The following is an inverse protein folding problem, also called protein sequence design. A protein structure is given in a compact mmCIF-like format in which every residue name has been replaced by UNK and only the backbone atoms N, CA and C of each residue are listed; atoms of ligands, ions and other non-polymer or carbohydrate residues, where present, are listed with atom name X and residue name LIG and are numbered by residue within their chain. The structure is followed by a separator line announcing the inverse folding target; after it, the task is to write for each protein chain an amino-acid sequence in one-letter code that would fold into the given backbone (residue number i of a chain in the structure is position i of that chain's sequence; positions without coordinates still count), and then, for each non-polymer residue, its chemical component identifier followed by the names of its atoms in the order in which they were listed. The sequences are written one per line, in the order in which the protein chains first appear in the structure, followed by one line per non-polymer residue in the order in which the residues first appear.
data_IF_660000859905
#
_entry.id   IF_660000859905
#
_cell.length_a   1.000
_cell.length_b   1.000
_cell.length_c   1.000
_cell.angle_alpha   90.00
_cell.angle_beta   90.00
_cell.angle_gamma   90.00
#
_symmetry.space_group_name_H-M   'P 1'
#
loop_
_entity.id
_entity.type
_entity.pdbx_description
1 polymer ?
#
# COMPACT_ATOMS: atom_id res chain seq x y z
N UNK A 1 19.92 -35.08 -18.67
CA UNK A 1 18.62 -34.28 -18.25
C UNK A 1 19.56 -34.09 -16.98
N UNK A 2 19.18 -32.78 -16.21
CA UNK A 2 19.59 -32.29 -15.08
C UNK A 2 18.83 -32.91 -13.83
N UNK A 3 19.33 -34.00 -13.00
CA UNK A 3 18.51 -34.25 -12.16
C UNK A 3 18.15 -32.81 -10.66
N UNK A 4 17.11 -32.83 -10.06
CA UNK A 4 16.76 -31.49 -9.40
C UNK A 4 16.28 -32.43 -8.14
N UNK A 5 16.72 -32.04 -6.86
CA UNK A 5 15.88 -32.16 -5.93
C UNK A 5 15.65 -30.45 -4.81
N UNK A 6 13.90 -31.06 -4.46
CA UNK A 6 13.94 -30.33 -3.44
C UNK A 6 14.13 -30.62 -2.09
N UNK A 7 15.21 -29.94 -1.39
CA UNK A 7 15.29 -30.44 0.30
C UNK A 7 13.95 -29.44 0.94
N UNK A 8 13.40 -30.02 1.94
CA UNK A 8 12.43 -29.07 2.82
C UNK A 8 12.61 -29.59 4.26
N UNK A 9 13.52 -28.30 4.72
CA UNK A 9 13.78 -28.46 6.23
C UNK A 9 12.79 -27.75 7.09
N UNK A 10 12.17 -28.17 7.89
CA UNK A 10 11.52 -27.75 9.14
C UNK A 10 11.91 -28.54 10.28
N UNK A 11 11.59 -27.43 11.36
CA UNK A 11 11.32 -27.42 12.95
C UNK A 11 11.80 -26.05 13.80
N UNK A 12 12.28 -26.41 14.83
CA UNK A 12 12.42 -25.08 15.83
C UNK A 12 13.94 -24.36 14.84
N UNK A 13 13.82 -22.88 14.71
CA UNK A 13 14.66 -22.28 13.77
C UNK A 13 15.82 -21.71 15.30
N UNK A 14 16.86 -22.24 14.93
CA UNK A 14 18.22 -22.09 15.50
C UNK A 14 19.50 -21.40 14.79
N UNK A 15 20.26 -20.80 15.29
CA UNK A 15 21.59 -20.40 14.85
C UNK A 15 22.52 -21.77 13.97
N UNK A 16 22.72 -21.50 12.70
CA UNK A 16 23.63 -22.51 12.21
C UNK A 16 22.57 -23.55 11.32
N UNK A 17 21.61 -23.99 11.91
CA UNK A 17 20.96 -24.66 10.64
C UNK A 17 21.05 -24.79 9.49
N UNK A 18 20.40 -23.23 8.80
CA UNK A 18 21.34 -23.11 7.21
C UNK A 18 22.87 -23.23 6.81
N UNK A 19 23.57 -23.00 7.70
CA UNK A 19 25.11 -23.33 7.65
C UNK A 19 25.50 -24.44 7.39
N UNK A 20 25.23 -25.57 8.47
CA UNK A 20 25.11 -27.34 8.17
C UNK A 20 24.66 -27.45 7.37
N UNK A 21 23.25 -27.13 6.90
CA UNK A 21 22.68 -27.56 5.28
C UNK A 21 23.41 -26.98 4.21
N UNK A 22 24.03 -26.39 3.88
CA UNK A 22 25.01 -25.43 3.03
C UNK A 22 26.31 -26.61 3.28
N UNK A 23 26.67 -26.30 4.19
CA UNK A 23 28.18 -26.78 4.26
C UNK A 23 28.23 -28.79 3.92
N UNK A 24 27.05 -29.36 4.22
CA UNK A 24 26.82 -30.55 4.08
C UNK A 24 26.58 -30.77 2.45
N UNK A 25 25.53 -29.98 1.83
CA UNK A 25 25.53 -30.13 0.54
C UNK A 25 27.28 -29.84 -0.17
N UNK A 26 27.80 -28.92 0.39
CA UNK A 26 29.09 -28.32 -0.31
C UNK A 26 29.95 -30.27 -0.42
N UNK A 27 29.82 -30.23 0.60
CA UNK A 27 31.10 -32.03 0.66
C UNK A 27 30.20 -32.94 -0.22
N UNK A 28 28.50 -32.92 -0.39
CA UNK A 28 28.02 -34.23 -1.13
C UNK A 28 28.77 -34.05 -2.80
N UNK A 29 28.87 -32.13 -3.06
CA UNK A 29 29.90 -32.41 -4.38
C UNK A 29 31.12 -32.62 -4.68
N UNK A 30 31.81 -33.06 -3.45
CA UNK A 30 33.19 -33.35 -3.57
C UNK A 30 33.21 -34.45 -4.42
N UNK A 31 32.22 -35.59 -4.21
CA UNK A 31 32.26 -37.08 -4.27
C UNK A 31 31.12 -37.65 -5.61
N UNK A 32 30.51 -36.68 -6.01
CA UNK A 32 29.89 -36.57 -7.32
C UNK A 32 29.96 -35.35 -8.43
N UNK A 33 28.95 -35.28 -9.16
CA UNK A 33 29.11 -34.35 -10.07
C UNK A 33 28.89 -32.75 -9.11
N UNK A 34 29.33 -32.00 -9.58
CA UNK A 34 29.38 -30.44 -8.84
C UNK A 34 27.79 -30.21 -8.63
N UNK A 35 27.34 -29.84 -7.30
CA UNK A 35 25.89 -29.72 -6.96
C UNK A 35 25.78 -28.20 -6.62
N UNK A 36 24.95 -27.75 -7.60
CA UNK A 36 24.58 -26.35 -7.89
C UNK A 36 23.05 -26.08 -6.77
N UNK A 37 23.24 -25.00 -6.27
CA UNK A 37 21.86 -24.70 -5.28
C UNK A 37 21.40 -23.33 -7.01
N UNK A 38 19.91 -23.73 -7.28
CA UNK A 38 19.10 -23.67 -7.96
C UNK A 38 18.22 -22.68 -7.53
N UNK A 39 17.65 -22.71 -6.68
CA UNK A 39 16.52 -21.41 -5.79
C UNK A 39 16.39 -22.15 -4.02
N UNK A 40 16.21 -20.76 -3.48
CA UNK A 40 16.47 -21.34 -2.14
C UNK A 40 15.32 -20.14 -1.25
N UNK A 41 14.71 -20.63 -0.78
CA UNK A 41 13.60 -20.03 0.29
C UNK A 41 12.94 -20.51 1.80
N UNK A 42 13.60 -19.33 2.61
CA UNK A 42 13.79 -19.69 4.11
C UNK A 42 12.49 -18.53 4.64
N UNK A 43 11.55 -19.00 5.42
CA UNK A 43 10.26 -18.58 5.96
C UNK A 43 11.00 -18.85 7.78
N UNK A 44 10.83 -17.89 9.05
CA UNK A 44 10.54 -18.58 10.35
C UNK A 44 9.05 -17.60 10.54
N UNK A 45 8.42 -18.46 11.44
CA UNK A 45 6.96 -18.06 11.66
C UNK A 45 6.86 -18.39 13.47
N UNK A 46 6.80 -18.09 14.25
CA UNK A 46 6.73 -17.90 15.55
C UNK A 46 7.73 -18.34 16.10
N UNK A 47 9.18 -18.59 15.11
CA UNK A 47 10.02 -19.63 16.35
C UNK A 47 10.00 -20.85 15.62
N UNK A 48 9.29 -21.18 14.09
CA UNK A 48 10.03 -22.45 13.56
C UNK A 48 9.89 -22.23 12.26
N UNK A 49 11.04 -22.72 11.76
CA UNK A 49 12.37 -22.58 10.30
C UNK A 49 10.96 -23.69 9.60
N UNK A 50 11.00 -22.75 8.34
CA UNK A 50 10.55 -23.58 7.30
C UNK A 50 11.39 -23.66 6.24
N UNK A 51 12.44 -23.80 5.25
CA UNK A 51 13.21 -23.59 4.61
C UNK A 51 13.23 -24.48 3.24
N UNK A 52 13.13 -24.31 2.01
CA UNK A 52 13.14 -25.06 1.09
C UNK A 52 14.32 -24.78 -0.32
N UNK A 53 14.94 -25.72 -0.41
CA UNK A 53 16.32 -25.60 -1.13
C UNK A 53 16.17 -26.73 -2.29
N UNK A 54 16.07 -26.01 -3.14
CA UNK A 54 16.36 -26.73 -4.84
C UNK A 54 18.27 -26.67 -5.35
N UNK A 55 18.71 -28.04 -5.12
CA UNK A 55 19.42 -28.49 -5.94
C UNK A 55 19.48 -29.27 -7.16
N UNK A 56 20.49 -28.85 -7.74
CA UNK A 56 20.38 -29.63 -9.17
C UNK A 56 22.06 -30.16 -9.40
N UNK A 57 22.18 -31.03 -10.27
CA UNK A 57 23.44 -31.41 -11.28
C UNK A 57 23.58 -31.24 -12.66
N UNK A 58 24.65 -30.32 -12.90
CA UNK A 58 24.80 -30.14 -14.20
C UNK A 58 25.27 -31.67 -14.66
N UNK A 59 24.87 -31.80 -15.77
CA UNK A 59 24.71 -32.62 -16.85
C UNK A 59 26.43 -32.84 -17.43
N UNK A 60 27.37 -33.76 -16.81
CA UNK A 60 28.73 -34.42 -17.71
C UNK A 60 28.16 -34.79 -18.99
N UNK A 61 28.97 -34.35 -19.74
CA UNK A 61 29.02 -35.08 -21.07
C UNK A 61 28.67 -36.77 -21.11
N UNK A 62 28.04 -37.54 -21.18
CA UNK A 62 27.85 -39.24 -20.92
C UNK A 62 27.62 -39.42 -19.89
N UNK A 63 26.22 -38.48 -19.27
CA UNK A 63 25.34 -39.32 -17.87
C UNK A 63 25.21 -40.48 -17.97
N UNK A 64 25.60 -41.07 -16.68
CA UNK A 64 25.48 -42.85 -16.75
C UNK A 64 24.41 -43.09 -16.18
N UNK A 65 23.64 -44.24 -16.15
CA UNK A 65 22.28 -44.79 -15.90
C UNK A 65 22.36 -44.71 -14.14
N UNK A 66 21.78 -44.27 -13.60
CA UNK A 66 21.64 -44.63 -12.30
C UNK A 66 22.52 -43.25 -11.26
N UNK A 67 22.17 -42.26 -12.46
CA UNK A 67 22.99 -41.36 -11.80
C UNK A 67 21.90 -40.20 -10.59
N UNK A 68 20.83 -40.23 -11.37
CA UNK A 68 19.57 -39.72 -10.65
C UNK A 68 19.53 -40.38 -9.08
N UNK A 69 19.48 -41.54 -9.04
CA UNK A 69 19.24 -42.78 -8.15
C UNK A 69 20.28 -42.61 -6.89
N UNK A 70 21.37 -41.95 -7.23
CA UNK A 70 22.75 -41.50 -6.49
C UNK A 70 22.99 -40.53 -5.88
N UNK A 71 22.50 -39.65 -6.64
CA UNK A 71 22.16 -38.35 -6.66
C UNK A 71 21.47 -37.96 -4.95
N UNK A 72 19.99 -38.90 -5.73
CA UNK A 72 19.20 -38.78 -4.60
C UNK A 72 19.44 -39.56 -3.01
N UNK A 73 20.09 -40.39 -3.64
CA UNK A 73 20.31 -41.29 -2.39
C UNK A 73 21.56 -40.77 -1.50
N UNK A 74 22.58 -39.30 -1.90
CA UNK A 74 23.67 -38.77 -1.06
C UNK A 74 22.79 -37.65 -0.56
N UNK A 75 21.59 -37.69 -0.82
CA UNK A 75 20.76 -36.00 -0.16
C UNK A 75 20.10 -37.14 0.68
N UNK A 76 19.84 -37.86 0.60
CA UNK A 76 18.74 -38.77 1.84
C UNK A 76 19.76 -38.95 2.63
N UNK A 77 21.30 -38.99 2.63
CA UNK A 77 21.89 -39.53 3.71
C UNK A 77 22.45 -38.41 4.68
N UNK A 78 22.36 -37.88 3.65
CA UNK A 78 22.88 -36.06 4.44
C UNK A 78 21.93 -35.19 4.72
N UNK A 79 20.37 -35.43 4.55
CA UNK A 79 19.27 -34.66 5.00
C UNK A 79 18.91 -35.45 6.59
N UNK A 80 19.38 -37.06 6.85
CA UNK A 80 19.39 -37.45 7.91
C UNK A 80 20.63 -37.23 8.84
N UNK A 81 21.53 -36.75 8.40
CA UNK A 81 23.03 -36.63 9.21
C UNK A 81 22.17 -35.01 9.46
N UNK A 82 22.07 -34.14 9.00
CA UNK A 82 21.95 -32.54 9.33
C UNK A 82 19.96 -32.67 10.06
N UNK A 83 19.72 -33.74 9.71
CA UNK A 83 18.58 -33.72 10.71
C UNK A 83 18.78 -34.15 12.20
N UNK A 84 19.78 -35.09 12.15
CA UNK A 84 20.18 -35.50 13.66
C UNK A 84 20.82 -34.62 14.62
N UNK A 85 22.09 -33.45 13.10
CA UNK A 85 22.61 -33.18 13.94
C UNK A 85 22.04 -31.02 14.42
N UNK A 86 20.50 -31.07 13.61
CA UNK A 86 20.25 -29.95 14.24
C UNK A 86 19.07 -29.70 14.73
N UNK A 87 18.64 -31.33 14.94
CA UNK A 87 17.20 -31.16 15.54
C UNK A 87 16.29 -30.49 14.80
N UNK A 88 16.01 -30.61 13.47
CA UNK A 88 15.23 -30.63 12.61
C UNK A 88 14.99 -31.53 11.85
N UNK A 89 13.41 -31.45 11.15
CA UNK A 89 13.28 -32.72 9.71
C UNK A 89 13.82 -32.27 8.35
N UNK A 90 14.48 -33.18 7.94
CA UNK A 90 14.85 -32.92 5.96
C UNK A 90 13.63 -33.55 5.38
N UNK A 91 13.59 -32.89 4.32
CA UNK A 91 12.61 -34.51 3.42
C UNK A 91 13.21 -34.13 2.09
N UNK A 92 13.45 -34.82 0.81
CA UNK A 92 13.78 -34.91 -0.12
C UNK A 92 13.13 -35.49 -0.66
N UNK A 93 12.90 -34.53 -2.20
CA UNK A 93 11.99 -35.08 -3.23
C UNK A 93 12.73 -34.55 -4.28
N UNK A 94 12.55 -35.77 -5.17
CA UNK A 94 12.54 -35.35 -6.44
C UNK A 94 11.96 -34.75 -7.22
N UNK A 95 12.40 -33.74 -8.42
CA UNK A 95 11.21 -32.21 -8.66
C UNK A 95 12.51 -32.57 -10.57
N UNK A 96 10.68 -33.05 -11.08
CA UNK A 96 11.08 -32.80 -12.53
C UNK A 96 10.84 -31.48 -12.99
N UNK A 97 11.46 -30.98 -14.31
CA UNK A 97 11.66 -29.38 -14.98
C UNK A 97 10.19 -29.52 -15.48
N UNK A 98 9.21 -29.84 -15.23
CA UNK A 98 7.99 -29.98 -15.98
C UNK A 98 7.02 -28.92 -15.50
N UNK A 99 7.79 -28.22 -14.26
CA UNK A 99 6.88 -27.16 -13.60
C UNK A 99 7.10 -25.59 -14.12
N UNK A 100 8.31 -25.53 -14.56
CA UNK A 100 8.96 -24.07 -14.81
C UNK A 100 8.48 -23.66 -15.98
N UNK A 101 8.12 -24.49 -17.09
CA UNK A 101 8.05 -24.01 -18.21
C UNK A 101 6.55 -23.56 -18.66
N UNK A 102 5.80 -23.65 -17.28
CA UNK A 102 4.08 -23.28 -17.59
C UNK A 102 4.13 -22.07 -16.34
N UNK A 103 5.18 -21.05 -16.05
CA UNK A 103 4.46 -19.81 -15.46
C UNK A 103 3.85 -19.32 -16.23
N UNK A 104 2.38 -18.95 -16.67
CA UNK A 104 1.99 -18.48 -17.16
C UNK A 104 2.47 -16.81 -17.56
N UNK A 105 2.85 -16.65 -18.84
CA UNK A 105 3.84 -15.46 -19.40
C UNK A 105 2.64 -13.60 -18.85
N UNK A 106 2.28 -14.22 -18.17
CA UNK A 106 1.43 -13.04 -17.01
C UNK A 106 2.34 -12.49 -16.64
N UNK A 107 1.65 -10.84 -16.15
CA UNK A 107 2.22 -10.36 -14.91
C UNK A 107 1.85 -10.30 -13.65
N UNK A 108 2.94 -10.67 -12.84
CA UNK A 108 2.33 -10.88 -11.45
C UNK A 108 2.05 -9.61 -10.63
N UNK A 109 0.93 -9.85 -9.59
CA UNK A 109 0.69 -9.00 -9.12
C UNK A 109 0.36 -9.40 -7.63
N UNK A 110 0.35 -8.36 -6.95
CA UNK A 110 0.54 -8.14 -5.15
C UNK A 110 -0.80 -7.62 -5.01
N UNK A 111 -1.90 -8.56 -4.15
CA UNK A 111 -2.97 -8.58 -3.58
C UNK A 111 -2.71 -8.22 -2.24
N UNK A 112 -3.00 -6.67 -1.33
CA UNK A 112 -2.88 -6.90 -0.22
C UNK A 112 -4.56 -6.21 0.61
N UNK A 113 -4.19 -7.54 1.77
CA UNK A 113 -5.25 -7.49 2.31
C UNK A 113 -5.31 -7.10 3.90
N UNK A 114 -5.84 -6.22 4.15
CA UNK A 114 -5.94 -5.16 5.55
C UNK A 114 -7.39 -5.25 6.25
N UNK A 115 -6.99 -5.21 7.15
CA UNK A 115 -8.54 -5.17 8.79
C UNK A 115 -7.86 -5.24 10.12
N UNK A 116 -9.12 -5.09 10.77
CA UNK A 116 -8.92 -4.58 12.07
C UNK A 116 -9.62 -5.65 13.40
N UNK A 117 -9.00 -7.11 12.97
CA UNK A 117 -8.37 -7.87 12.46
C UNK A 117 -8.38 -7.81 10.88
N UNK A 118 -7.75 -8.93 10.41
CA UNK A 118 -8.20 -9.26 8.96
C UNK A 118 -8.85 -10.89 9.80
N UNK A 119 -9.93 -10.90 8.93
CA UNK A 119 -10.57 -12.03 9.15
C UNK A 119 -10.45 -13.13 8.55
N UNK A 120 -10.15 -14.75 8.67
CA UNK A 120 -9.92 -15.51 8.20
C UNK A 120 -11.12 -16.30 7.13
N UNK A 121 -12.11 -15.42 7.02
CA UNK A 121 -13.03 -15.23 5.78
C UNK A 121 -12.59 -14.61 4.65
N UNK A 122 -11.90 -13.56 5.25
CA UNK A 122 -11.37 -12.22 3.94
C UNK A 122 -10.57 -13.36 2.90
N UNK A 123 -9.46 -13.55 3.76
CA UNK A 123 -8.73 -14.33 3.37
C UNK A 123 -8.40 -15.55 2.41
N UNK A 124 -9.63 -16.34 3.16
CA UNK A 124 -10.35 -17.40 2.04
C UNK A 124 -10.72 -16.77 0.73
N UNK A 125 -12.26 -16.07 0.86
CA UNK A 125 -12.57 -15.26 0.32
C UNK A 125 -11.37 -15.14 -0.89
N UNK A 126 -10.53 -14.00 -0.48
CA UNK A 126 -9.32 -13.53 -1.57
C UNK A 126 -9.07 -14.82 -2.07
N UNK A 127 -8.31 -16.10 -1.68
CA UNK A 127 -7.87 -17.36 -2.05
C UNK A 127 -8.70 -18.02 -2.89
N UNK A 128 -10.20 -18.01 -2.88
CA UNK A 128 -10.85 -18.89 -3.51
C UNK A 128 -11.44 -17.49 -4.86
N UNK A 129 -11.08 -16.28 -4.49
CA UNK A 129 -11.45 -15.63 -5.28
C UNK A 129 -10.95 -15.53 -6.76
N UNK A 130 -9.44 -15.51 -6.52
CA UNK A 130 -7.90 -15.68 -7.25
C UNK A 130 -7.88 -17.09 -8.05
N UNK A 131 -8.36 -17.97 -7.18
CA UNK A 131 -8.43 -19.11 -8.12
C UNK A 131 -9.34 -19.45 -8.88
N UNK A 132 -10.49 -19.02 -8.69
CA UNK A 132 -11.95 -19.11 -9.12
C UNK A 132 -11.38 -18.24 -10.61
N UNK A 133 -10.62 -17.36 -11.13
CA UNK A 133 -9.99 -16.56 -11.80
C UNK A 133 -8.73 -17.68 -12.84
N UNK A 134 -8.34 -18.45 -12.79
CA UNK A 134 -7.20 -19.17 -12.82
C UNK A 134 -5.84 -18.65 -12.05
N UNK A 135 -5.71 -17.59 -11.47
CA UNK A 135 -5.05 -17.38 -10.35
C UNK A 135 -4.30 -18.39 -9.50
N UNK A 136 -2.72 -18.15 -9.22
CA UNK A 136 -2.19 -18.74 -8.30
C UNK A 136 -1.56 -17.81 -7.03
N UNK A 137 -1.79 -18.40 -5.86
CA UNK A 137 -1.01 -17.48 -4.91
C UNK A 137 0.31 -18.35 -4.60
N UNK A 138 1.49 -17.43 -5.21
CA UNK A 138 2.92 -17.71 -5.41
C UNK A 138 3.34 -17.60 -3.39
N UNK A 139 3.17 -16.54 -3.09
CA UNK A 139 3.68 -16.64 -1.45
C UNK A 139 2.60 -15.44 -0.29
N UNK A 140 2.56 -15.41 0.36
CA UNK A 140 2.09 -14.41 1.63
C UNK A 140 3.12 -14.02 2.52
N UNK A 141 2.88 -12.35 2.58
CA UNK A 141 3.70 -12.08 3.96
C UNK A 141 3.04 -11.21 4.40
N UNK A 142 3.30 -11.32 5.89
CA UNK A 142 2.88 -9.88 6.63
C UNK A 142 3.27 -8.48 6.40
N UNK A 143 2.78 -7.77 6.22
CA UNK A 143 3.39 -6.07 6.28
C UNK A 143 2.74 -5.88 7.37
N UNK A 144 1.79 -6.11 8.07
CA UNK A 144 2.07 -5.35 9.46
C UNK A 144 1.11 -5.95 10.81
N UNK A 145 1.26 -5.88 11.73
CA UNK A 145 0.11 -6.39 12.62
C UNK A 145 0.15 -5.13 13.80
N UNK A 146 0.07 -4.14 13.87
CA UNK A 146 -0.91 -2.91 14.13
C UNK A 146 -0.42 -1.61 13.84
N UNK A 147 -1.46 -0.59 13.48
CA UNK A 147 -3.19 -1.03 14.41
C UNK A 147 -3.61 -1.52 13.78
N UNK A 148 -3.31 -2.17 12.14
CA UNK A 148 -3.91 -2.20 11.25
C UNK A 148 -3.32 -4.01 10.56
N UNK A 149 -3.92 -4.84 10.84
CA UNK A 149 -2.84 -6.35 10.22
C UNK A 149 -3.29 -6.24 8.61
N UNK A 150 -1.89 -6.70 7.82
CA UNK A 150 -1.94 -6.29 6.76
C UNK A 150 -1.18 -7.58 6.28
N UNK A 151 -1.83 -8.35 5.37
CA UNK A 151 -1.08 -9.40 4.62
C UNK A 151 -0.69 -8.36 2.96
N UNK A 152 0.50 -9.19 2.37
CA UNK A 152 0.82 -9.59 0.85
C UNK A 152 0.60 -10.45 -0.13
N UNK A 153 -0.30 -10.57 -0.65
CA UNK A 153 -0.39 -12.22 -1.61
C UNK A 153 0.46 -11.58 -2.74
N UNK A 154 1.50 -12.70 -2.99
CA UNK A 154 1.89 -12.40 -4.40
C UNK A 154 1.22 -13.08 -5.49
N UNK A 155 0.62 -12.85 -6.54
CA UNK A 155 -0.06 -14.01 -7.43
C UNK A 155 0.68 -13.63 -8.58
N UNK A 156 0.54 -15.11 -9.46
CA UNK A 156 0.43 -14.92 -10.86
C UNK A 156 -0.70 -15.65 -11.18
N UNK A 157 -0.71 -15.53 -13.12
CA UNK A 157 -1.86 -16.48 -13.67
C UNK A 157 -2.99 -15.69 -13.96
N UNK A 158 -2.87 -14.17 -13.28
CA UNK A 158 -4.23 -13.36 -13.16
C UNK A 158 -3.98 -12.01 -13.74
N UNK A 159 -5.11 -11.62 -14.59
CA UNK A 159 -4.74 -10.14 -15.10
C UNK A 159 -5.81 -9.20 -13.83
N UNK A 160 -4.88 -7.64 -13.90
CA UNK A 160 -5.25 -6.62 -12.77
C UNK A 160 -6.32 -6.36 -12.69
N UNK A 161 -7.18 -5.95 -13.85
CA UNK A 161 -8.47 -6.31 -13.94
C UNK A 161 -9.83 -7.48 -13.39
N UNK A 162 -9.30 -8.37 -13.67
CA UNK A 162 -9.68 -9.74 -13.48
C UNK A 162 -9.78 -9.76 -11.86
N UNK A 163 -8.72 -9.63 -11.01
CA UNK A 163 -8.41 -9.53 -9.96
C UNK A 163 -9.28 -8.50 -9.26
N UNK A 164 -8.99 -7.18 -9.56
CA UNK A 164 -9.87 -6.04 -8.36
C UNK A 164 -11.09 -6.43 -8.93
N UNK A 165 -12.51 -7.03 -9.97
CA UNK A 165 -13.37 -7.29 -10.03
C UNK A 165 -13.83 -8.76 -9.20
N UNK A 166 -12.76 -9.19 -9.07
CA UNK A 166 -13.26 -10.62 -8.13
C UNK A 166 -13.03 -10.33 -7.21
N UNK A 167 -12.11 -9.83 -6.38
CA UNK A 167 -11.86 -9.51 -4.99
C UNK A 167 -12.86 -8.11 -4.38
N UNK A 168 -13.38 -7.37 -5.31
CA UNK A 168 -13.97 -6.44 -4.55
C UNK A 168 -15.73 -7.14 -4.00
N UNK A 169 -16.12 -7.91 -4.28
CA UNK A 169 -17.36 -9.34 -3.60
C UNK A 169 -16.44 -9.20 -2.53
N UNK A 170 -15.31 -9.72 -2.21
CA UNK A 170 -14.47 -10.30 -1.15
C UNK A 170 -14.44 -9.27 0.22
N UNK A 171 -13.72 -7.78 -0.76
CA UNK A 171 -14.03 -6.72 0.16
C UNK A 171 -15.26 -5.89 0.87
N UNK A 172 -16.34 -6.28 -0.08
CA UNK A 172 -17.78 -5.56 0.16
C UNK A 172 -18.40 -6.72 1.61
N UNK A 173 -18.07 -7.79 1.77
CA UNK A 173 -18.86 -9.38 1.97
C UNK A 173 -17.81 -9.18 3.61
N UNK A 174 -16.76 -8.51 3.55
CA UNK A 174 -16.04 -9.40 4.93
C UNK A 174 -15.92 -8.27 5.76
N UNK A 175 -15.75 -6.28 4.85
CA UNK A 175 -15.34 -5.48 5.79
C UNK A 175 -13.61 -5.21 5.45
N UNK A 176 -13.11 -6.28 5.12
CA UNK A 176 -11.61 -5.99 4.64
C UNK A 176 -11.25 -5.18 3.89
N UNK A 177 -10.62 -4.38 3.48
CA UNK A 177 -10.02 -3.53 2.56
C UNK A 177 -8.98 -4.61 1.39
N UNK A 178 -9.27 -4.57 0.18
CA UNK A 178 -8.68 -5.38 -0.78
C UNK A 178 -7.64 -4.39 -1.66
N UNK A 179 -6.54 -4.34 -2.01
CA UNK A 179 -5.79 -3.56 -3.09
C UNK A 179 -4.85 -4.54 -3.88
N UNK A 180 -5.02 -3.92 -5.39
CA UNK A 180 -4.27 -4.82 -6.28
C UNK A 180 -3.10 -3.99 -6.76
N UNK A 181 -1.98 -4.32 -6.65
CA UNK A 181 -0.82 -3.81 -7.17
C UNK A 181 -0.21 -4.65 -8.40
N UNK A 182 0.51 -3.99 -9.35
CA UNK A 182 1.41 -4.71 -10.19
C UNK A 182 2.75 -5.21 -9.44
N UNK A 183 3.22 -6.42 -9.52
CA UNK A 183 4.68 -6.70 -9.23
C UNK A 183 5.62 -5.71 -10.09
N UNK A 184 6.85 -5.61 -9.82
CA UNK A 184 7.61 -4.69 -10.37
C UNK A 184 8.43 -3.46 -9.64
N UNK A 185 9.08 -2.75 -10.48
CA UNK A 185 9.65 -1.44 -10.30
C UNK A 185 8.62 -0.29 -10.41
N UNK A 186 7.50 -0.04 -11.20
CA UNK A 186 6.36 0.58 -10.70
C UNK A 186 5.72 1.03 -9.31
N UNK A 187 5.52 -0.42 -8.73
CA UNK A 187 5.31 0.20 -7.06
C UNK A 187 6.09 1.02 -6.73
N UNK A 188 7.47 0.48 -6.95
CA UNK A 188 8.62 1.02 -6.06
C UNK A 188 9.15 2.83 -7.03
N UNK A 189 8.81 2.68 -8.02
CA UNK A 189 8.98 3.97 -8.60
C UNK A 189 8.45 5.01 -8.20
N UNK A 190 7.26 4.78 -6.95
CA UNK A 190 6.40 6.51 -7.18
C UNK A 190 7.17 7.28 -6.06
N UNK A 191 7.03 8.48 -6.07
CA UNK A 191 7.87 9.62 -5.76
C UNK A 191 6.68 10.97 -5.49
N UNK A 192 5.84 10.80 -5.77
CA UNK A 192 4.68 11.88 -5.33
C UNK A 192 3.68 11.28 -4.62
N UNK A 193 2.89 12.05 -3.57
CA UNK A 193 1.84 11.93 -3.27
C UNK A 193 0.86 13.24 -2.79
N UNK A 194 -0.11 13.24 -3.38
CA UNK A 194 -1.22 14.29 -2.91
C UNK A 194 -2.15 13.76 -2.26
N UNK A 195 -2.41 14.63 -1.40
CA UNK A 195 -3.68 14.15 -0.18
C UNK A 195 -4.90 15.08 -0.68
N UNK A 196 -5.64 14.82 -0.66
CA UNK A 196 -6.99 15.32 -0.07
C UNK A 196 -6.89 15.98 1.43
N UNK A 197 -7.46 17.17 1.98
CA UNK A 197 -7.48 18.07 3.03
C UNK A 197 -8.72 17.79 4.16
N UNK A 198 -9.61 18.01 3.51
CA UNK A 198 -11.22 17.69 4.42
C UNK A 198 -11.69 16.25 4.30
N UNK A 199 -11.67 15.75 5.74
CA UNK A 199 -12.39 14.04 6.00
C UNK A 199 -10.89 13.37 5.62
N UNK A 200 -9.72 13.76 4.97
CA UNK A 200 -8.70 12.45 4.80
C UNK A 200 -7.83 12.99 5.20
N UNK A 201 -6.76 14.32 5.40
CA UNK A 201 -5.46 14.22 5.96
C UNK A 201 -5.93 15.27 7.57
N UNK A 202 -6.95 15.82 7.60
CA UNK A 202 -8.01 16.34 8.80
C UNK A 202 -9.47 15.43 8.69
N UNK A 203 -9.56 15.53 10.19
CA UNK A 203 -10.97 15.01 10.37
C UNK A 203 -12.04 15.99 10.23
N UNK A 204 -12.85 15.83 9.52
CA UNK A 204 -14.09 16.78 9.49
C UNK A 204 -14.16 18.08 8.46
N UNK A 205 -14.84 18.97 8.16
CA UNK A 205 -14.73 19.75 7.00
C UNK A 205 -14.25 21.38 7.88
N UNK A 206 -13.32 21.62 7.03
CA UNK A 206 -13.01 22.86 7.54
C UNK A 206 -13.86 24.24 7.81
N UNK A 207 -14.84 24.30 6.47
CA UNK A 207 -15.59 24.81 6.24
C UNK A 207 -17.40 24.83 7.25
N UNK A 208 -17.10 23.68 7.38
CA UNK A 208 -18.45 23.00 8.70
C UNK A 208 -18.11 24.23 9.71
N UNK A 209 -16.36 24.18 10.42
CA UNK A 209 -16.12 24.40 11.49
C UNK A 209 -16.03 26.03 11.49
N UNK A 210 -15.86 26.97 10.34
CA UNK A 210 -15.95 27.96 10.01
C UNK A 210 -17.34 28.78 10.16
N UNK A 211 -18.08 27.98 9.25
CA UNK A 211 -19.84 27.77 9.65
C UNK A 211 -20.09 28.05 11.06
N UNK A 212 -19.93 26.90 11.97
CA UNK A 212 -20.10 27.04 13.60
C UNK A 212 -19.13 28.22 14.35
N UNK A 213 -18.56 28.84 13.67
CA UNK A 213 -17.89 30.19 14.74
C UNK A 213 -18.75 31.42 14.13
N UNK A 214 -19.31 31.34 13.02
CA UNK A 214 -19.82 32.16 12.68
C UNK A 214 -21.34 31.92 12.63
N UNK A 215 -22.03 31.39 13.47
CA UNK A 215 -23.13 30.96 13.79
C UNK A 215 -24.11 31.01 12.56
N UNK A 216 -23.08 30.19 11.43
CA UNK A 216 -24.35 29.74 10.36
C UNK A 216 -24.01 28.33 9.71
N UNK A 217 -23.98 27.61 10.80
CA UNK A 217 -23.74 25.98 10.82
C UNK A 217 -25.15 25.49 9.72
N UNK A 218 -26.11 25.69 10.20
CA UNK A 218 -27.46 25.03 9.57
C UNK A 218 -27.76 25.87 8.05
N UNK A 219 -27.30 27.05 7.98
CA UNK A 219 -27.44 27.92 6.78
C UNK A 219 -26.55 26.99 5.78
N UNK A 220 -24.63 26.79 5.78
CA UNK A 220 -23.94 26.20 5.44
C UNK A 220 -24.34 24.73 4.76
N UNK A 221 -25.15 23.74 6.44
CA UNK A 221 -25.39 22.44 5.88
C UNK A 221 -26.40 22.07 4.91
N UNK A 222 -27.42 23.22 5.03
CA UNK A 222 -28.30 23.17 3.71
C UNK A 222 -27.56 23.98 2.74
N UNK A 223 -26.87 24.77 2.39
CA UNK A 223 -26.41 24.88 0.82
C UNK A 223 -25.59 23.47 0.44
N UNK A 224 -25.08 22.90 1.39
CA UNK A 224 -23.99 21.92 1.35
C UNK A 224 -25.24 20.44 0.92
N UNK A 225 -26.48 20.46 1.51
CA UNK A 225 -27.57 19.04 1.09
C UNK A 225 -28.01 19.42 0.02
N UNK A 226 -28.56 20.80 -0.41
CA UNK A 226 -29.15 21.47 -1.90
C UNK A 226 -27.78 20.66 -2.99
N UNK A 227 -26.62 20.93 -2.88
CA UNK A 227 -25.57 20.56 -3.67
C UNK A 227 -25.51 19.12 -3.96
N UNK A 228 -25.26 18.29 -2.73
CA UNK A 228 -25.49 17.00 -3.11
C UNK A 228 -27.04 16.33 -3.33
N UNK A 229 -27.99 17.19 -3.68
CA UNK A 229 -28.68 16.94 -4.08
C UNK A 229 -28.52 16.89 -6.11
N UNK A 230 -27.71 17.79 -5.96
CA UNK A 230 -27.38 18.18 -7.46
C UNK A 230 -28.08 19.48 -8.03
N UNK A 231 -28.85 20.26 -7.40
CA UNK A 231 -29.86 21.29 -7.42
C UNK A 231 -28.66 22.54 -6.99
N UNK A 232 -27.17 22.43 -6.96
CA UNK A 232 -26.11 23.20 -7.16
C UNK A 232 -24.58 22.51 -7.53
N UNK A 233 -24.09 23.20 -8.28
CA UNK A 233 -22.55 22.93 -9.17
C UNK A 233 -21.72 23.22 -7.88
N UNK A 234 -20.32 22.42 -7.84
CA UNK A 234 -19.44 23.03 -6.48
C UNK A 234 -19.23 24.20 -6.71
N UNK A 235 -19.05 25.31 -7.37
CA UNK A 235 -18.69 26.14 -7.47
C UNK A 235 -19.50 27.25 -6.82
N UNK A 236 -20.97 27.09 -7.29
CA UNK A 236 -21.83 27.83 -6.85
C UNK A 236 -21.93 27.48 -5.20
N UNK A 237 -22.00 25.93 -4.65
CA UNK A 237 -22.44 25.55 -3.42
C UNK A 237 -20.51 26.19 -2.72
N UNK A 238 -20.28 26.42 -3.03
CA UNK A 238 -19.03 26.90 -2.57
C UNK A 238 -18.70 28.39 -2.27
N UNK A 239 -19.02 29.37 -3.54
CA UNK A 239 -19.43 30.24 -3.13
C UNK A 239 -20.77 31.08 -1.87
N UNK A 240 -22.15 30.15 -2.28
CA UNK A 240 -22.69 30.40 -1.52
C UNK A 240 -23.10 30.06 0.02
N UNK A 241 -21.82 28.97 0.40
CA UNK A 241 -21.53 28.87 1.60
C UNK A 241 -20.37 29.65 2.47
N UNK A 242 -19.08 30.01 1.26
CA UNK A 242 -18.42 31.08 1.56
C UNK A 242 -18.85 32.33 1.93
N UNK A 243 -20.13 33.23 1.16
CA UNK A 243 -20.60 33.92 1.23
C UNK A 243 -21.51 34.33 2.94
N UNK A 244 -21.78 33.73 3.66
CA UNK A 244 -22.05 32.78 4.27
C UNK A 244 -21.06 32.99 5.91
N UNK A 245 -20.21 33.16 5.61
CA UNK A 245 -18.77 33.84 6.25
C UNK A 245 -18.50 35.16 6.25
N UNK A 246 -19.21 36.00 5.80
CA UNK A 246 -19.11 37.70 5.55
C UNK A 246 -19.17 37.79 6.69
N UNK A 247 -17.64 38.88 7.06
CA UNK A 247 -18.30 39.65 8.52
C UNK A 247 -17.22 39.10 9.67
N UNK A 248 -17.19 37.31 9.40
CA UNK A 248 -16.01 36.88 10.03
C UNK A 248 -14.67 37.65 10.37
N UNK A 249 -13.69 37.94 11.68
CA UNK A 249 -12.58 38.43 11.77
C UNK A 249 -11.71 37.10 11.50
N UNK A 250 -10.78 37.74 10.91
CA UNK A 250 -9.78 36.96 10.35
C UNK A 250 -8.97 35.65 11.41
N UNK A 251 -8.93 36.21 12.09
CA UNK A 251 -8.49 35.92 13.41
C UNK A 251 -9.43 34.52 13.98
N UNK A 252 -10.36 33.76 13.27
CA UNK A 252 -11.28 32.67 13.13
C UNK A 252 -10.69 31.74 12.64
N UNK A 253 -9.56 32.02 12.01
CA UNK A 253 -9.15 30.89 10.96
C UNK A 253 -7.78 30.33 11.73
N UNK A 254 -7.17 31.18 12.61
CA UNK A 254 -6.44 30.79 13.81
C UNK A 254 -7.07 29.31 14.79
N UNK A 255 -7.72 30.01 15.04
CA UNK A 255 -8.83 29.38 16.53
C UNK A 255 -9.20 28.26 15.49
N UNK A 256 -9.73 28.22 14.12
CA UNK A 256 -10.07 26.99 13.47
C UNK A 256 -8.56 25.98 13.24
N UNK A 257 -7.56 26.80 13.17
CA UNK A 257 -6.41 25.67 12.52
C UNK A 257 -5.69 25.20 13.95
N UNK A 258 -5.79 25.59 15.25
CA UNK A 258 -5.66 25.25 16.41
C UNK A 258 -6.32 24.04 16.63
N UNK A 259 -7.92 24.07 16.37
CA UNK A 259 -8.96 22.79 16.46
C UNK A 259 -8.88 21.75 15.57
N UNK A 260 -7.90 22.24 14.61
CA UNK A 260 -7.69 20.96 13.73
C UNK A 260 -7.12 19.68 14.37
N UNK A 261 -7.95 18.63 14.27
CA UNK A 261 -7.28 17.20 14.06
C UNK A 261 -6.55 16.17 13.10
N UNK A 262 -5.46 16.22 13.44
CA UNK A 262 -4.71 15.44 11.98
C UNK A 262 -5.80 13.51 11.92
N UNK A 263 -5.82 13.25 11.01
CA UNK A 263 -6.26 12.07 10.91
C UNK A 263 -5.30 11.18 11.55
N UNK A 264 -5.59 9.93 12.08
CA UNK A 264 -4.25 9.18 12.95
C UNK A 264 -3.39 8.59 11.67
N UNK A 265 -2.15 8.61 12.06
CA UNK A 265 -1.42 7.93 10.97
C UNK A 265 -0.93 8.79 9.93
N UNK A 266 -1.42 10.00 9.72
CA UNK A 266 -1.18 11.21 8.91
C UNK A 266 0.66 11.51 8.80
N UNK A 267 0.99 12.27 10.36
CA UNK A 267 2.56 12.26 10.58
C UNK A 267 3.18 11.68 9.78
N UNK A 268 2.37 10.01 10.50
CA UNK A 268 3.87 8.86 10.12
C UNK A 268 4.21 8.40 8.55
N UNK A 269 2.69 8.49 8.05
CA UNK A 269 2.85 8.47 6.41
C UNK A 269 3.47 9.52 5.46
N UNK A 270 3.79 10.73 6.07
CA UNK A 270 4.13 12.01 5.60
C UNK A 270 5.62 11.50 5.70
N UNK A 271 5.99 11.63 7.28
CA UNK A 271 7.65 11.43 7.48
C UNK A 271 8.17 10.58 6.89
N UNK A 272 7.95 9.33 7.11
CA UNK A 272 8.22 8.18 6.30
C UNK A 272 8.22 8.16 4.96
N UNK A 273 7.02 8.24 3.82
CA UNK A 273 7.25 9.14 2.41
C UNK A 273 8.42 10.41 1.80
N UNK A 274 8.33 11.45 3.17
CA UNK A 274 9.89 12.54 2.80
C UNK A 274 10.86 11.96 3.22
N UNK A 275 11.37 10.95 3.65
CA UNK A 275 12.07 9.78 4.33
C UNK A 275 12.57 9.01 3.08
N UNK A 276 11.69 8.79 2.17
CA UNK A 276 12.24 7.80 1.30
C UNK A 276 12.36 8.30 -0.17
N UNK A 277 11.99 10.19 0.15
CA UNK A 277 12.34 11.06 -0.81
C UNK A 277 11.62 11.58 -1.59
N UNK A 278 10.13 10.98 -1.31
CA UNK A 278 8.88 11.75 -2.18
C UNK A 278 8.43 12.47 -1.41
N UNK A 279 8.09 13.86 -3.15
CA UNK A 279 7.26 14.56 -2.55
C UNK A 279 6.15 14.71 -2.21
N UNK A 280 5.42 15.33 -1.23
CA UNK A 280 4.48 14.89 -0.44
C UNK A 280 3.63 16.43 -0.58
N UNK A 281 2.39 16.56 -1.07
CA UNK A 281 1.63 17.74 -0.71
C UNK A 281 -0.35 17.61 -0.83
N UNK A 282 -0.92 18.76 -0.55
CA UNK A 282 -1.78 18.77 -0.58
C UNK A 282 -2.73 19.46 -1.27
N UNK A 283 -4.51 18.70 -1.58
CA UNK A 283 -4.92 20.02 -2.86
C UNK A 283 -6.28 19.83 -2.08
N UNK A 284 -6.97 20.97 -1.78
CA UNK A 284 -8.11 21.04 -1.01
C UNK A 284 -9.10 21.96 -1.95
N UNK A 285 -9.97 21.30 -1.96
CA UNK A 285 -11.65 22.57 -1.34
C UNK A 285 -11.73 23.63 -1.25
N UNK A 286 -11.80 23.51 -0.14
CA UNK A 286 -10.93 24.42 1.36
C UNK A 286 -10.03 25.54 0.66
N UNK A 287 -9.73 26.24 1.91
CA UNK A 287 -8.84 27.34 2.05
C UNK A 287 -7.39 27.38 2.68
N UNK A 288 -6.33 28.32 1.02
CA UNK A 288 -5.13 28.60 1.89
C UNK A 288 -4.78 29.06 2.98
N UNK A 289 -5.35 29.90 3.42
CA UNK A 289 -5.19 30.18 5.26
C UNK A 289 -5.19 29.41 5.95
N UNK A 290 -5.42 28.08 5.70
CA UNK A 290 -5.54 26.99 6.58
C UNK A 290 -5.06 25.78 6.02
N UNK A 291 -4.62 25.42 4.61
CA UNK A 291 -4.07 24.64 4.22
C UNK A 291 -2.13 24.95 3.97
N UNK A 292 -2.17 26.03 3.93
CA UNK A 292 -0.49 26.61 3.53
C UNK A 292 0.32 26.69 5.04
N UNK A 293 -0.33 27.05 5.95
CA UNK A 293 -0.07 26.69 7.34
C UNK A 293 -0.21 25.00 7.94
N UNK A 294 -0.79 24.37 7.89
CA UNK A 294 -0.67 23.47 7.85
C UNK A 294 0.50 22.41 6.80
N UNK A 295 0.22 23.18 5.51
CA UNK A 295 1.50 21.99 5.01
C UNK A 295 3.02 22.40 5.14
N UNK A 296 3.34 23.83 5.80
CA UNK A 296 4.47 24.39 6.90
C UNK A 296 4.66 23.60 7.73
N UNK A 297 3.86 23.11 8.70
CA UNK A 297 3.60 22.25 9.55
C UNK A 297 4.13 20.87 9.84
N UNK A 298 3.74 20.38 8.60
CA UNK A 298 4.05 19.12 8.31
C UNK A 298 5.34 19.10 7.20
N UNK A 299 5.94 19.52 7.09
CA UNK A 299 7.29 19.95 6.02
C UNK A 299 6.63 19.49 4.47
N UNK A 300 5.42 20.01 4.21
CA UNK A 300 4.97 19.40 3.09
C UNK A 300 5.68 20.65 1.59
N UNK A 301 5.82 19.55 0.50
CA UNK A 301 6.97 20.32 -0.42
C UNK A 301 5.70 21.44 -1.36
N UNK A 302 4.18 21.62 -1.23
CA UNK A 302 3.35 22.24 -1.99
C UNK A 302 1.86 21.62 -1.15
N UNK A 303 1.26 23.25 -1.50
CA UNK A 303 0.12 22.85 -1.15
C UNK A 303 -0.91 23.69 -2.74
N UNK A 304 -2.25 23.24 -2.37
CA UNK A 304 -3.53 24.07 -3.40
C UNK A 304 -4.77 24.40 -2.83
N UNK A 305 -5.28 25.23 -2.94
CA UNK A 305 -6.31 25.30 -2.26
C UNK A 305 -7.20 26.52 -2.77
N UNK A 306 -8.46 27.27 -2.04
CA UNK A 306 -9.10 28.11 -2.92
C UNK A 306 -8.73 29.55 -2.10
N UNK A 307 -8.62 31.00 -1.93
CA UNK A 307 -8.00 31.93 -0.99
C UNK A 307 -9.70 32.47 -1.26
N UNK A 308 -9.78 32.68 0.31
CA UNK A 308 -10.59 33.26 0.88
C UNK A 308 -10.21 34.73 0.68
N UNK A 309 -11.11 35.57 0.10
CA UNK A 309 -11.11 37.58 0.36
C UNK A 309 -10.80 37.96 1.94
N UNK A 310 -10.33 38.77 1.83
CA UNK A 310 -9.83 39.52 3.42
C UNK A 310 -10.03 41.01 2.98
N UNK A 311 -10.44 41.74 3.26
CA UNK A 311 -10.80 43.23 3.79
C UNK A 311 -10.93 43.83 5.11
N UNK A 312 -10.01 44.82 5.03
CA UNK A 312 -10.06 45.28 6.62
C UNK A 312 -10.24 44.37 8.15
N UNK A 313 -9.18 43.33 7.87
CA UNK A 313 -9.36 42.10 8.95
C UNK A 313 -10.30 41.35 9.19
N UNK A 314 -11.69 41.20 8.18
CA UNK A 314 -12.82 40.58 7.95
C UNK A 314 -12.76 39.70 6.90
N UNK A 315 -13.45 38.48 6.87
CA UNK A 315 -13.80 37.76 5.65
C UNK A 315 -14.60 38.54 4.41
N UNK A 316 -14.47 38.77 3.34
CA UNK A 316 -15.42 39.48 2.69
C UNK A 316 -16.86 38.64 2.01
N UNK A 317 -16.78 37.48 2.55
CA UNK A 317 -17.61 36.22 1.72
C UNK A 317 -17.52 35.78 0.09
N UNK A 318 -16.11 36.44 -0.20
CA UNK A 318 -15.61 36.30 -1.33
C UNK A 318 -14.11 35.27 -1.69
N UNK A 319 -14.15 35.26 -2.63
CA UNK A 319 -12.92 34.13 -3.27
C UNK A 319 -11.44 34.97 -4.03
N UNK A 320 -10.60 34.77 -3.67
CA UNK A 320 -9.60 35.22 -4.87
C UNK A 320 -8.80 34.36 -5.34
N UNK A 321 -9.03 34.49 -6.88
CA UNK A 321 -8.06 32.95 -8.15
C UNK A 321 -9.68 32.44 -8.19
N UNK A 322 -8.57 31.52 -9.18
CA UNK A 322 -9.16 30.33 -9.96
C UNK A 322 -9.98 29.43 -8.92
N UNK A 323 -11.28 29.28 -9.09
CA UNK A 323 -11.59 28.03 -7.98
C UNK A 323 -11.03 26.22 -8.25
N UNK A 324 -10.74 25.91 -7.11
CA UNK A 324 -9.99 24.73 -7.19
C UNK A 324 -11.18 23.33 -6.81
N UNK A 325 -11.62 23.07 -7.44
CA UNK A 325 -13.01 22.04 -8.03
C UNK A 325 -12.12 20.96 -8.18
N UNK A 326 -13.06 19.94 -9.05
CA UNK A 326 -13.03 18.52 -9.13
C UNK A 326 -12.04 18.47 -10.03
N UNK A 327 -11.92 19.55 -11.28
CA UNK A 327 -11.11 19.34 -12.45
C UNK A 327 -9.54 20.31 -11.73
N UNK A 328 -9.97 21.01 -11.12
CA UNK A 328 -8.48 21.75 -10.16
C UNK A 328 -7.76 20.76 -9.36
N UNK A 329 -8.54 20.15 -8.68
CA UNK A 329 -7.23 18.64 -7.69
C UNK A 329 -6.92 18.05 -8.74
N UNK A 330 -7.37 17.79 -10.63
CA UNK A 330 -6.49 16.78 -10.85
C UNK A 330 -5.71 17.83 -11.46
N UNK A 331 -6.03 18.90 -12.31
CA UNK A 331 -4.46 19.84 -12.62
C UNK A 331 -3.77 19.99 -11.87
N UNK A 332 -4.01 20.31 -10.60
CA UNK A 332 -2.87 20.57 -9.69
C UNK A 332 -1.70 19.68 -9.18
N UNK A 333 -2.60 18.14 -9.30
CA UNK A 333 -1.72 16.73 -9.39
C UNK A 333 -0.76 16.61 -10.72
N UNK A 334 -1.24 17.17 -11.88
CA UNK A 334 -0.28 17.35 -13.05
C UNK A 334 0.65 18.46 -13.00
N UNK A 335 0.43 19.59 -12.05
CA UNK A 335 1.00 20.95 -12.48
C UNK A 335 2.24 20.07 -11.31
N UNK A 336 2.07 19.70 -10.24
CA UNK A 336 2.81 19.41 -9.43
C UNK A 336 3.88 18.05 -10.06
N UNK A 337 3.24 17.03 -10.79
CA UNK A 337 3.79 16.13 -11.40
C UNK A 337 5.03 16.76 -12.25
N UNK A 338 5.09 17.82 -13.16
CA UNK A 338 5.46 18.35 -14.03
C UNK A 338 6.82 19.32 -13.66
N UNK A 339 6.07 19.73 -12.30
CA UNK A 339 7.11 20.87 -11.40
C UNK A 339 8.11 20.05 -11.44
N UNK A 340 8.19 18.85 -10.88
CA UNK A 340 9.06 18.04 -10.21
C UNK A 340 9.75 16.63 -10.85
N UNK A 341 9.34 16.84 -12.46
CA UNK A 341 10.01 15.76 -13.37
C UNK A 341 9.24 14.53 -13.20
N UNK A 342 8.65 14.32 -12.68
CA UNK A 342 7.70 12.70 -11.75
C UNK A 342 6.28 12.44 -12.76
N UNK A 343 6.88 11.37 -13.74
CA UNK A 343 5.69 10.35 -14.65
C UNK A 343 4.51 10.65 -13.67
N UNK A 344 3.16 10.57 -14.26
CA UNK A 344 2.00 10.53 -13.68
C UNK A 344 1.77 8.93 -12.99
N UNK A 345 2.26 7.92 -13.24
CA UNK A 345 2.64 6.64 -13.11
C UNK A 345 2.95 6.26 -11.73
N UNK A 346 4.03 7.56 -11.21
CA UNK A 346 4.72 7.19 -10.28
C UNK A 346 3.72 8.14 -9.28
N UNK A 347 3.18 8.96 -9.39
CA UNK A 347 2.33 9.24 -8.41
C UNK A 347 1.41 8.46 -7.59
N UNK A 348 0.95 9.25 -6.40
CA UNK A 348 -0.09 8.60 -5.42
C UNK A 348 -1.56 9.54 -5.40
N UNK A 349 -2.36 9.53 -5.08
CA UNK A 349 -3.23 10.30 -4.99
C UNK A 349 -4.46 9.62 -4.00
N UNK A 350 -5.32 10.54 -2.83
CA UNK A 350 -5.59 9.91 -1.33
C UNK A 350 -6.54 11.11 -1.09
N UNK A 351 -8.12 10.85 -1.15
CA UNK A 351 -8.95 11.47 -1.14
C UNK A 351 -10.24 10.87 -0.46
N UNK A 352 -10.80 11.28 -0.35
CA UNK A 352 -12.74 10.37 0.17
C UNK A 352 -14.04 10.75 -0.57
N UNK A 353 -13.42 11.89 -1.62
CA UNK A 353 -14.73 12.56 -1.87
C UNK A 353 -15.00 12.35 -3.31
N UNK A 354 -16.22 12.77 -3.98
CA UNK A 354 -16.72 12.49 -5.80
C UNK A 354 -15.52 13.51 -6.43
N UNK A 355 -15.18 14.60 -5.42
CA UNK A 355 -14.24 16.03 -6.01
C UNK A 355 -12.91 15.26 -6.02
N UNK A 356 -12.00 14.26 -5.17
CA UNK A 356 -11.52 13.52 -5.76
C UNK A 356 -11.25 12.54 -7.07
N UNK A 357 -11.99 12.28 -7.65
CA UNK A 357 -12.21 11.20 -8.58
C UNK A 357 -11.27 11.49 -9.59
N UNK A 358 -11.43 12.56 -10.20
CA UNK A 358 -10.29 12.86 -11.46
C UNK A 358 -9.06 13.08 -10.81
N UNK A 359 -8.39 13.44 -9.83
CA UNK A 359 -7.65 13.20 -9.19
C UNK A 359 -6.62 11.90 -8.87
N UNK A 360 -7.77 10.85 -8.44
CA UNK A 360 -7.71 9.53 -7.93
C UNK A 360 -7.47 8.81 -9.30
N UNK A 361 -8.39 8.88 -10.51
CA UNK A 361 -7.98 8.41 -11.54
C UNK A 361 -6.93 8.81 -12.79
N UNK A 362 -6.26 10.01 -12.14
CA UNK A 362 -5.01 10.12 -13.12
C UNK A 362 -3.89 9.80 -12.45
N UNK A 363 -3.73 9.44 -11.14
CA UNK A 363 -2.50 9.34 -10.44
C UNK A 363 -2.02 7.83 -10.81
N UNK A 364 -0.83 7.38 -10.81
CA UNK A 364 -0.67 6.37 -10.96
C UNK A 364 -1.26 5.00 -9.94
N UNK A 365 -1.66 5.79 -8.58
CA UNK A 365 -2.58 4.89 -7.62
C UNK A 365 -3.01 5.94 -6.70
N UNK A 366 -4.40 5.84 -7.52
CA UNK A 366 -5.93 6.54 -6.43
C UNK A 366 -6.40 5.90 -5.89
N UNK A 367 -6.30 6.40 -4.32
CA UNK A 367 -6.68 5.64 -3.09
C UNK A 367 -8.46 6.20 -2.39
N UNK A 368 -9.09 5.55 -2.67
CA UNK A 368 -10.11 5.94 -1.85
C UNK A 368 -9.96 5.79 -0.68
N UNK A 369 -9.74 6.60 0.59
CA UNK A 369 -9.95 6.58 1.96
C UNK A 369 -11.15 7.01 2.71
N UNK A 370 -11.60 6.25 3.37
CA UNK A 370 -12.76 6.08 4.19
C UNK A 370 -13.93 6.94 3.28
N UNK A 371 -13.78 6.42 1.98
CA UNK A 371 -14.91 7.24 0.96
C UNK A 371 -16.16 6.61 0.84
N UNK A 372 -17.27 7.51 0.40
CA UNK A 372 -18.12 6.59 0.17
C UNK A 372 -18.33 5.59 -1.06
N UNK A 373 -19.21 4.61 -1.07
CA UNK A 373 -19.65 3.62 -2.14
C UNK A 373 -19.30 3.79 -3.46
N UNK A 374 -19.92 4.96 -4.12
CA UNK A 374 -19.74 5.37 -5.33
C UNK A 374 -18.22 5.98 -5.69
N UNK A 375 -17.03 6.40 -4.76
CA UNK A 375 -15.95 7.14 -4.88
C UNK A 375 -15.45 5.81 -4.69
N UNK A 376 -15.14 4.87 -3.82
CA UNK A 376 -14.33 3.34 -3.72
C UNK A 376 -14.70 2.78 -5.01
N UNK A 377 -15.89 2.84 -5.80
CA UNK A 377 -15.88 1.81 -7.11
C UNK A 377 -15.25 2.18 -7.89
N UNK A 378 -15.08 3.72 -8.24
CA UNK A 378 -13.98 4.13 -9.11
C UNK A 378 -12.56 4.85 -8.92
N UNK A 379 -12.17 4.62 -7.47
CA UNK A 379 -11.11 4.29 -7.34
C UNK A 379 -9.80 3.50 -7.63
N UNK A 380 -8.45 3.32 -7.94
CA UNK A 380 -7.51 2.21 -8.02
C UNK A 380 -7.79 1.02 -6.78
N UNK A 381 -7.80 1.76 -6.09
CA UNK A 381 -8.41 0.79 -4.44
C UNK A 381 -8.99 1.95 -3.36
N UNK A 382 -9.12 1.15 -2.13
CA UNK A 382 -10.04 1.66 -1.39
C UNK A 382 -9.49 1.29 0.01
N UNK A 383 -9.31 2.36 0.83
CA UNK A 383 -8.55 2.06 2.50
C UNK A 383 -9.82 2.27 3.57
N UNK A 384 -10.76 1.82 4.06
CA UNK A 384 -11.86 1.98 5.32
C UNK A 384 -11.24 1.87 6.70
N UNK A 385 -10.04 1.64 6.44
CA UNK A 385 -9.38 1.67 7.97
C UNK A 385 -9.25 3.45 8.70
N UNK A 386 -9.10 3.68 9.97
CA UNK A 386 -9.03 4.85 10.26
C UNK A 386 -7.51 5.32 10.34
N UNK A 387 -6.95 5.10 10.26
CA UNK A 387 -5.02 5.07 9.81
C UNK A 387 -4.54 5.57 8.92
N UNK A 388 -4.70 6.93 8.03
CA UNK A 388 -3.47 7.25 7.12
C UNK A 388 -2.52 6.30 6.64
N UNK A 389 -1.57 6.07 7.59
CA UNK A 389 -0.44 5.37 6.80
C UNK A 389 -0.74 3.95 6.68
N UNK A 390 -1.95 3.48 6.72
CA UNK A 390 -1.95 2.53 6.21
C UNK A 390 -2.01 2.19 4.45
N UNK A 391 -1.87 3.32 3.91
CA UNK A 391 -1.39 3.87 2.78
C UNK A 391 0.27 3.31 2.02
N UNK A 392 0.80 2.99 3.38
CA UNK A 392 1.98 2.63 3.58
C UNK A 392 2.19 0.87 2.97
N UNK A 393 1.51 0.52 3.73
CA UNK A 393 1.10 -1.54 3.55
C UNK A 393 0.63 -1.49 2.07
N UNK A 394 -0.31 -0.46 1.50
CA UNK A 394 -0.62 -0.39 -0.06
C UNK A 394 0.64 -0.42 -0.84
N UNK A 395 2.01 0.61 -0.86
CA UNK A 395 2.73 0.76 -0.86
C UNK A 395 3.86 -0.13 -1.19
N UNK A 396 3.83 -0.98 -0.54
CA UNK A 396 4.20 -2.50 0.02
C UNK A 396 5.43 -2.22 1.13
N UNK A 397 5.53 -1.26 2.05
CA UNK A 397 6.40 -0.88 3.32
C UNK A 397 5.88 -1.88 4.29
N UNK A 398 6.54 -2.65 5.28
CA UNK A 398 6.30 -3.50 6.62
C UNK A 398 6.31 -2.44 7.59
N UNK A 399 5.63 -2.58 8.86
CA UNK A 399 5.39 -2.09 9.89
C UNK A 399 6.97 -1.17 10.27
N UNK A 400 8.15 -3.00 10.16
CA UNK A 400 9.25 -2.82 10.80
C UNK A 400 10.08 -1.65 10.39
N UNK A 401 9.81 -1.61 8.52
CA UNK A 401 10.66 -0.67 7.58
C UNK A 401 10.27 1.30 8.13
N UNK A 402 8.65 1.08 8.51
CA UNK A 402 8.18 1.90 8.80
C UNK A 402 8.75 2.92 10.54
N UNK A 403 8.96 1.64 11.28
CA UNK A 403 9.34 1.51 12.72
C UNK A 403 11.34 2.19 12.79
N UNK A 404 11.89 1.94 11.66
CA UNK A 404 13.40 1.58 11.80
C UNK A 404 13.34 3.14 11.15
N UNK A 405 12.57 3.79 10.66
CA UNK A 405 12.14 4.75 9.94
C UNK A 405 12.52 6.23 11.16
N UNK A 406 11.57 6.05 12.28
CA UNK A 406 11.35 6.46 13.69
C UNK A 406 13.46 6.72 13.65
N UNK A 407 13.67 8.14 14.10
CA UNK A 407 15.22 7.98 14.91
C UNK A 407 14.57 7.42 16.44
N UNK A 408 15.46 6.58 16.65
CA UNK A 408 15.66 6.74 18.04
C UNK A 408 16.01 7.93 18.58
N UNK A 409 15.29 8.61 19.67
CA UNK A 409 15.61 9.98 20.24
C UNK A 409 16.59 9.11 21.21
N UNK A 410 17.86 9.79 20.64
CA UNK A 410 19.25 9.20 21.16
C UNK A 410 18.79 10.08 22.52
N UNK A 411 19.07 9.40 24.15
CA UNK A 411 19.17 9.88 24.92
C UNK A 411 20.09 10.91 25.49
N UNK A 412 19.00 12.38 25.51
CA UNK A 412 20.32 13.54 26.28
C UNK A 412 19.82 13.35 27.66
#
# INVERSE_FOLDING_TARGET
MTSRALLTVTGVDRPGVTARLFAALAEVGGDLVPVEVVDVEQVVVHGQLVLGVVVGTRPAEGSRPGEEARFLAALGRLAAEVGRASGVQVQVESVCDAGRDAAPAGRSHHVIVLGRPVPPEAVAGAAAAIAGIGGNIDAIRRLSDYPVTSFELTVSGAEATGLRSALASVAATTGADIAVEQVGLTRRSKRLIVLDVDSTLVRGEVIDELAARAGRAAEVARITAAAMNGELDFAESLRARVAALAGLPVEVLDEVREHLVLTPGARTLIRTLKRLGFRCGIVSGGFTQITDPLAEQLGLDFAAANTLEVADGRLTGGLVGEIVDRAGKAHALVRFAEQHGIPLEQTVAVGDGANDLDMLGLAGLGIAFNAKPYVREQAHTALNQPYLDAVLQVLGFTREEVLDAVPTSSSR
#
